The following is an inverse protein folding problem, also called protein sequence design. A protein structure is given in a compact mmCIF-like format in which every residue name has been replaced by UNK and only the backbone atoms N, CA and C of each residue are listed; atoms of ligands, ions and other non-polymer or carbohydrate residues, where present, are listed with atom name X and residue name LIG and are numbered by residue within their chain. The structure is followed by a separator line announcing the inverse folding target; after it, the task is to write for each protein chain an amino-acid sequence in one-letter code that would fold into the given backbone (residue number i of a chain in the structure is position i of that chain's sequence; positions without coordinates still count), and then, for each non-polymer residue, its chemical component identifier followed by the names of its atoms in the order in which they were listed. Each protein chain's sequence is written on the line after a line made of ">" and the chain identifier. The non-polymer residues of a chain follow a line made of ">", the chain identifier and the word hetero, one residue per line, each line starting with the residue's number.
data_IF_244994819422
#
_entry.id   IF_244994819422
#
_cell.length_a   1.000
_cell.length_b   1.000
_cell.length_c   1.000
_cell.angle_alpha   90.00
_cell.angle_beta   90.00
_cell.angle_gamma   90.00
#
_symmetry.space_group_name_H-M   'P 1'
#
loop_
_entity.id
_entity.type
_entity.pdbx_description
1 polymer ?
#
# COMPACT_ATOMS: atom_id res chain seq x y z
N UNK A 1 -6.53 -26.17 -8.67
CA UNK A 1 -4.99 -26.19 -8.28
C UNK A 1 -4.71 -24.86 -8.52
N UNK A 2 -4.60 -23.40 -8.00
CA UNK A 2 -4.16 -22.19 -8.66
C UNK A 2 -2.70 -22.62 -9.04
N UNK A 3 -1.97 -22.23 -9.84
CA UNK A 3 -0.69 -22.69 -10.75
C UNK A 3 0.07 -21.58 -9.72
N UNK A 4 0.86 -22.22 -8.80
CA UNK A 4 2.06 -20.93 -7.77
C UNK A 4 3.25 -21.55 -8.96
N UNK A 5 3.97 -20.40 -9.41
CA UNK A 5 5.14 -20.45 -9.52
C UNK A 5 6.10 -20.03 -8.58
N UNK A 6 7.44 -20.26 -8.59
CA UNK A 6 8.05 -20.44 -7.60
C UNK A 6 8.07 -18.81 -7.40
N UNK A 7 8.73 -18.67 -6.18
CA UNK A 7 8.83 -17.20 -5.52
C UNK A 7 9.74 -16.59 -6.35
N UNK A 8 9.42 -14.59 -6.80
CA UNK A 8 9.99 -13.91 -7.34
C UNK A 8 11.68 -13.65 -6.92
N UNK A 9 12.48 -13.78 -7.50
CA UNK A 9 13.99 -13.77 -6.50
C UNK A 9 14.47 -12.02 -7.77
N UNK A 10 14.67 -11.16 -6.30
CA UNK A 10 15.05 -10.17 -6.76
C UNK A 10 16.27 -9.61 -5.94
N UNK A 11 18.09 -9.86 -6.82
CA UNK A 11 19.54 -9.65 -6.71
C UNK A 11 19.62 -7.91 -6.94
N UNK A 12 20.12 -7.50 -5.00
CA UNK A 12 20.38 -6.30 -5.47
C UNK A 12 22.05 -6.23 -5.86
N UNK A 13 22.77 -5.82 -6.74
CA UNK A 13 24.25 -6.11 -6.84
C UNK A 13 25.09 -4.95 -6.81
N UNK A 14 26.45 -5.02 -6.36
CA UNK A 14 27.39 -3.88 -6.48
C UNK A 14 28.37 -4.18 -7.23
N UNK A 15 28.51 -3.70 -8.67
CA UNK A 15 29.35 -4.39 -9.44
C UNK A 15 28.82 -5.29 -10.06
N UNK A 16 29.98 -6.44 -9.48
CA UNK A 16 29.64 -7.93 -10.30
C UNK A 16 29.35 -8.83 -9.08
N UNK A 17 29.26 -8.58 -7.98
CA UNK A 17 28.93 -8.87 -6.84
C UNK A 17 27.53 -8.63 -6.33
N UNK A 18 26.61 -9.98 -6.05
CA UNK A 18 25.35 -10.17 -5.45
C UNK A 18 25.42 -9.71 -3.52
N UNK A 19 25.26 -8.08 -3.99
CA UNK A 19 25.16 -7.92 -2.15
C UNK A 19 24.20 -8.30 -1.61
N UNK A 20 22.61 -8.44 -2.31
CA UNK A 20 21.63 -8.94 -1.45
C UNK A 20 21.05 -10.15 -2.28
N UNK A 21 19.96 -10.96 -1.55
CA UNK A 21 18.76 -11.97 -2.61
C UNK A 21 17.54 -11.29 -1.57
N UNK A 22 16.33 -11.26 -2.60
CA UNK A 22 15.22 -10.58 -1.43
C UNK A 22 14.39 -12.13 -2.48
N UNK A 23 13.58 -13.07 -1.64
CA UNK A 23 12.72 -13.99 -1.89
C UNK A 23 11.41 -13.19 -1.63
N UNK A 24 10.19 -12.50 -2.75
CA UNK A 24 9.28 -11.82 -3.57
C UNK A 24 8.21 -12.75 -3.21
N UNK A 25 7.12 -12.46 -2.68
CA UNK A 25 5.83 -13.39 -3.08
C UNK A 25 4.72 -12.28 -3.32
N UNK A 26 4.49 -13.06 -4.94
CA UNK A 26 3.01 -11.75 -5.62
C UNK A 26 1.98 -12.38 -5.73
N UNK A 27 0.75 -11.68 -5.99
CA UNK A 27 -0.33 -12.04 -6.07
C UNK A 27 -0.55 -11.11 -7.24
N UNK A 28 -1.56 -11.15 -8.72
CA UNK A 28 -1.99 -9.96 -9.15
C UNK A 28 -3.77 -11.03 -9.41
N UNK A 29 -4.62 -9.99 -8.67
CA UNK A 29 -6.51 -10.49 -8.73
C UNK A 29 -7.11 -9.11 -9.09
N UNK A 30 -8.09 -9.65 -9.48
CA UNK A 30 -9.61 -8.64 -10.21
C UNK A 30 -10.13 -8.55 -8.06
N UNK A 31 -11.24 -8.13 -8.51
CA UNK A 31 -11.91 -7.81 -7.19
C UNK A 31 -12.50 -9.27 -7.24
N UNK A 32 -12.86 -10.08 -7.71
CA UNK A 32 -13.77 -11.73 -8.01
C UNK A 32 -12.43 -12.36 -7.95
N UNK A 33 -11.70 -12.80 -8.67
CA UNK A 33 -10.99 -13.98 -8.84
C UNK A 33 -9.02 -13.20 -8.43
N UNK A 34 -8.22 -14.25 -8.46
CA UNK A 34 -6.99 -14.19 -8.43
C UNK A 34 -6.34 -14.50 -10.26
N UNK A 35 -5.73 -14.02 -10.68
CA UNK A 35 -5.10 -14.20 -12.52
C UNK A 35 -3.49 -14.90 -12.34
N UNK A 36 -3.21 -14.48 -11.27
CA UNK A 36 -1.58 -15.47 -11.40
C UNK A 36 -1.11 -15.13 -9.39
N UNK A 37 0.08 -15.91 -9.33
CA UNK A 37 0.92 -16.21 -8.20
C UNK A 37 1.97 -16.67 -8.39
N UNK A 38 2.82 -15.91 -7.39
CA UNK A 38 4.03 -16.18 -7.31
C UNK A 38 4.56 -16.38 -5.91
N UNK A 39 5.25 -17.55 -5.48
CA UNK A 39 5.74 -18.45 -3.85
C UNK A 39 4.30 -18.49 -3.22
N UNK A 40 4.07 -18.61 -2.32
CA UNK A 40 2.79 -18.74 -1.33
C UNK A 40 2.28 -17.25 -0.99
N UNK A 41 1.16 -17.39 -1.86
CA UNK A 41 -0.18 -16.55 -1.73
C UNK A 41 -0.91 -15.94 -0.42
N UNK A 42 -0.81 -16.86 0.34
CA UNK A 42 -1.49 -16.65 1.78
C UNK A 42 -0.32 -16.75 3.18
N UNK A 43 0.78 -16.21 2.51
CA UNK A 43 1.57 -15.63 3.86
C UNK A 43 1.31 -14.64 4.35
N UNK A 44 1.33 -14.56 5.38
CA UNK A 44 0.79 -13.50 6.57
C UNK A 44 2.20 -12.49 6.15
N UNK A 45 1.80 -10.80 6.12
CA UNK A 45 2.73 -10.09 5.64
C UNK A 45 2.26 -8.92 6.74
N UNK A 46 3.16 -7.98 7.57
CA UNK A 46 3.30 -7.25 7.72
C UNK A 46 2.86 -5.98 6.45
N UNK A 47 1.71 -5.41 6.19
CA UNK A 47 1.72 -4.52 5.54
C UNK A 47 2.68 -3.30 5.65
N UNK A 48 2.99 -3.21 6.16
CA UNK A 48 3.76 -1.45 6.69
C UNK A 48 2.66 -0.67 6.28
N UNK A 49 3.63 0.82 5.78
CA UNK A 49 2.93 1.75 5.20
C UNK A 49 1.64 1.08 4.09
N UNK A 50 1.62 0.21 3.66
CA UNK A 50 1.08 -0.01 2.42
C UNK A 50 -0.48 0.14 2.63
N UNK A 51 -1.13 -0.29 4.64
CA UNK A 51 -2.02 -0.62 4.83
C UNK A 51 -2.96 0.99 4.92
N UNK A 52 -2.32 1.95 4.99
CA UNK A 52 -2.86 3.69 5.10
C UNK A 52 -4.56 3.47 4.39
N UNK A 53 -4.72 2.82 3.08
CA UNK A 53 -5.55 2.81 2.49
C UNK A 53 -6.86 2.14 3.16
N UNK A 54 -6.53 0.79 3.59
CA UNK A 54 -7.46 0.31 4.72
C UNK A 54 -7.73 1.06 5.97
N UNK A 55 -6.74 1.91 6.73
CA UNK A 55 -6.76 2.23 8.14
C UNK A 55 -8.01 3.83 8.02
N UNK A 56 -8.07 3.98 6.34
CA UNK A 56 -9.06 5.13 6.33
C UNK A 56 -10.22 5.01 5.89
N UNK A 57 -10.82 3.64 5.69
CA UNK A 57 -11.82 3.01 5.55
C UNK A 57 -12.70 2.89 6.51
N UNK A 58 -12.42 2.96 8.44
CA UNK A 58 -13.53 3.30 9.01
C UNK A 58 -13.94 4.69 8.93
N UNK A 59 -13.03 5.73 8.60
CA UNK A 59 -13.50 7.20 8.65
C UNK A 59 -14.28 7.41 7.85
N UNK A 60 -14.47 6.65 6.44
CA UNK A 60 -15.23 6.91 5.22
C UNK A 60 -16.66 5.98 5.87
N UNK A 61 -16.73 4.59 6.34
CA UNK A 61 -17.60 4.18 5.96
C UNK A 61 -18.55 4.34 7.33
N UNK A 62 -17.94 4.61 8.53
CA UNK A 62 -18.83 4.72 9.75
C UNK A 62 -19.36 6.55 9.19
N UNK A 63 -19.06 7.22 8.64
CA UNK A 63 -19.48 8.82 8.31
C UNK A 63 -18.76 9.95 8.95
N UNK A 64 -17.47 9.82 9.32
CA UNK A 64 -16.71 10.48 10.24
C UNK A 64 -16.12 11.41 9.13
N UNK A 65 -15.59 11.18 7.74
CA UNK A 65 -15.80 12.31 6.93
C UNK A 65 -16.59 12.85 6.65
N UNK A 66 -17.86 12.59 6.57
CA UNK A 66 -19.21 12.97 6.28
C UNK A 66 -19.35 14.56 7.40
N UNK A 67 -19.51 13.82 8.63
CA UNK A 67 -19.82 14.46 9.30
C UNK A 67 -18.58 15.43 10.11
N UNK A 68 -17.81 15.42 9.69
CA UNK A 68 -16.22 16.25 9.49
C UNK A 68 -16.20 17.24 8.33
N UNK A 69 -17.08 17.03 7.80
CA UNK A 69 -16.72 17.74 6.05
C UNK A 69 -14.82 17.87 5.92
N UNK A 70 -14.56 16.30 5.97
CA UNK A 70 -13.46 15.83 5.04
C UNK A 70 -13.29 15.99 3.85
N UNK A 71 -12.77 16.62 3.16
CA UNK A 71 -12.12 16.82 1.81
C UNK A 71 -11.80 16.02 1.47
N UNK A 72 -11.61 15.75 -0.43
CA UNK A 72 -10.90 14.70 -1.27
C UNK A 72 -9.39 15.00 -0.97
N UNK A 73 -8.64 15.71 -0.77
CA UNK A 73 -7.93 16.53 -0.51
C UNK A 73 -7.19 15.72 0.87
N UNK A 74 -7.76 15.78 2.13
CA UNK A 74 -7.52 15.02 3.20
C UNK A 74 -7.60 13.67 3.55
N UNK A 75 -8.77 13.12 2.62
CA UNK A 75 -8.59 11.51 2.53
C UNK A 75 -7.68 11.11 1.45
N UNK A 76 -6.98 12.38 0.80
CA UNK A 76 -5.96 11.39 0.16
C UNK A 76 -4.72 11.73 0.83
N UNK A 77 -4.78 12.60 2.08
CA UNK A 77 -3.71 12.69 2.66
C UNK A 77 -3.73 11.64 3.66
N UNK A 78 -4.68 11.27 4.08
CA UNK A 78 -4.77 10.53 5.44
C UNK A 78 -4.59 8.71 4.71
N UNK A 79 -4.88 8.40 3.15
CA UNK A 79 -4.66 7.35 2.62
C UNK A 79 -3.27 6.52 1.99
N UNK A 80 -2.06 7.60 1.98
CA UNK A 80 -1.10 7.73 1.33
C UNK A 80 -0.35 7.92 2.38
N UNK A 81 1.17 8.15 1.23
CA UNK A 81 2.31 8.28 1.97
C UNK A 81 2.80 9.52 0.95
N UNK A 82 3.16 10.77 2.03
CA UNK A 82 3.15 11.76 0.97
C UNK A 82 4.94 12.39 1.07
N UNK A 83 5.17 13.11 0.40
CA UNK A 83 7.24 13.35 0.61
C UNK A 83 7.26 14.61 1.30
N UNK A 84 5.90 14.97 2.09
CA UNK A 84 6.02 16.31 2.60
C UNK A 84 6.50 18.15 1.67
N UNK A 85 5.69 17.87 0.41
CA UNK A 85 5.96 18.63 -0.46
C UNK A 85 4.83 19.81 -0.03
N UNK A 86 4.87 21.19 -0.54
CA UNK A 86 4.60 22.10 -0.53
C UNK A 86 2.78 22.25 -0.23
N UNK A 87 1.92 20.98 -1.06
CA UNK A 87 0.87 20.88 -1.51
C UNK A 87 0.46 19.90 -0.17
N UNK A 88 1.06 19.19 0.34
CA UNK A 88 1.12 18.54 1.50
C UNK A 88 0.75 18.78 2.59
N UNK A 89 1.82 19.76 2.79
CA UNK A 89 2.10 20.62 4.50
C UNK A 89 0.99 21.58 4.66
N UNK A 90 0.58 22.62 3.34
CA UNK A 90 -0.27 23.30 3.05
C UNK A 90 -1.77 22.60 3.47
N UNK A 91 -2.37 21.64 2.89
CA UNK A 91 -3.20 20.84 2.86
C UNK A 91 -3.16 20.37 4.46
N UNK A 92 -2.49 19.80 5.12
CA UNK A 92 -2.36 19.46 6.58
C UNK A 92 -2.15 20.27 7.68
N UNK A 93 -1.52 21.86 7.54
CA UNK A 93 -2.11 22.69 8.24
C UNK A 93 -3.31 23.62 8.31
N UNK A 94 -4.05 23.29 6.86
CA UNK A 94 -5.27 23.95 6.75
C UNK A 94 -5.88 22.98 7.56
N UNK A 95 -6.24 21.71 7.55
CA UNK A 95 -7.23 21.13 8.41
C UNK A 95 -6.87 20.89 9.84
N UNK A 96 -5.59 21.06 10.53
CA UNK A 96 -5.61 21.05 11.62
C UNK A 96 -6.08 22.74 12.22
N UNK A 97 -6.85 23.20 11.55
CA UNK A 97 -7.35 24.62 12.65
C UNK A 97 -8.73 24.05 12.65
#
# INVERSE_FOLDING_TARGET
>A
MQHRSAPIMVEIRRGDFVESTHQVHAVVATADQVLSTWGDSDRLTMPRSAIKSIQVLPMLALGAAAKFDVSDDEIALASSSHSAEAAHTTAVASWLE
#
